data_IF_045771529118
#
_entry.id   IF_045771529118
#
_cell.length_a   1.000
_cell.length_b   1.000
_cell.length_c   1.000
_cell.angle_alpha   90.00
_cell.angle_beta   90.00
_cell.angle_gamma   90.00
#
_symmetry.space_group_name_H-M   'P 1'
#
loop_
_entity.id
_entity.type
_entity.pdbx_description
1 polymer ?
#
# COMPACT_ATOMS: atom_id res chain seq x y z
N UNK A 1 7.54 -20.17 19.06
CA UNK A 1 5.97 -20.79 19.15
C UNK A 1 5.90 -21.52 17.64
N UNK A 2 5.20 -22.15 17.43
CA UNK A 2 4.49 -22.91 16.05
C UNK A 2 3.54 -21.82 15.67
N UNK A 3 3.70 -20.62 14.10
CA UNK A 3 3.08 -19.73 13.82
C UNK A 3 4.04 -18.59 13.92
N UNK A 4 5.12 -17.90 15.16
CA UNK A 4 5.24 -16.71 15.45
C UNK A 4 5.51 -16.24 13.62
N UNK A 5 6.26 -17.02 12.84
CA UNK A 5 6.65 -16.42 11.40
C UNK A 5 5.39 -16.16 10.37
N UNK A 6 4.38 -16.55 10.71
CA UNK A 6 2.85 -16.64 9.98
C UNK A 6 2.39 -14.91 10.05
N UNK A 7 2.90 -14.65 11.52
CA UNK A 7 1.86 -12.64 11.22
C UNK A 7 2.80 -12.12 10.54
N UNK A 8 4.13 -12.02 10.14
CA UNK A 8 5.35 -10.91 9.61
C UNK A 8 4.65 -11.33 7.88
N UNK A 9 4.92 -12.90 7.83
CA UNK A 9 4.47 -13.00 6.53
C UNK A 9 3.44 -12.76 5.63
N UNK A 10 2.34 -13.13 6.42
CA UNK A 10 0.98 -12.60 6.53
C UNK A 10 0.70 -10.76 6.03
N UNK A 11 1.64 -9.97 6.88
CA UNK A 11 1.57 -8.34 7.02
C UNK A 11 2.22 -8.33 5.58
N UNK A 12 3.41 -8.90 5.10
CA UNK A 12 4.35 -8.67 4.11
C UNK A 12 3.36 -9.55 2.69
N UNK A 13 2.32 -10.57 2.98
CA UNK A 13 1.52 -10.17 1.75
C UNK A 13 0.48 -9.43 1.93
N UNK A 14 -0.26 -8.55 2.38
CA UNK A 14 -1.18 -7.69 2.51
C UNK A 14 -0.03 -6.45 2.23
N UNK A 15 0.80 -5.81 2.59
CA UNK A 15 1.85 -4.74 2.19
C UNK A 15 1.72 -5.04 0.71
N UNK A 16 2.38 -6.16 0.17
CA UNK A 16 2.37 -6.84 -1.53
C UNK A 16 0.55 -6.26 -2.50
N UNK A 17 -0.08 -6.58 -1.40
CA UNK A 17 -1.76 -6.16 -2.28
C UNK A 17 -1.62 -4.99 -2.08
N UNK A 18 -1.74 -4.19 -0.94
CA UNK A 18 -1.35 -2.74 -0.95
C UNK A 18 -0.78 -2.05 -2.23
N UNK A 19 0.54 -2.26 -2.36
CA UNK A 19 1.31 -1.84 -3.29
C UNK A 19 0.26 -2.14 -4.85
N UNK A 20 0.23 -3.36 -4.96
CA UNK A 20 -0.66 -3.67 -6.10
C UNK A 20 -2.04 -3.05 -6.52
N UNK A 21 -3.06 -3.04 -5.70
CA UNK A 21 -4.22 -1.49 -5.74
C UNK A 21 -3.76 -0.34 -6.13
N UNK A 22 -2.65 0.27 -5.36
CA UNK A 22 -2.60 1.39 -5.25
C UNK A 22 -1.33 1.80 -6.91
N UNK A 23 -1.06 1.33 -7.83
CA UNK A 23 -0.74 0.53 -9.04
C UNK A 23 -1.71 0.86 -10.14
N UNK A 24 -2.54 -0.17 -9.78
CA UNK A 24 -4.09 -0.25 -10.56
C UNK A 24 -4.95 1.13 -10.20
N UNK A 25 -4.83 1.50 -9.30
CA UNK A 25 -5.51 2.98 -9.19
C UNK A 25 -5.30 3.99 -9.89
N UNK A 26 -3.63 4.08 -9.42
CA UNK A 26 -2.97 4.96 -9.84
C UNK A 26 -3.15 4.97 -11.77
N UNK A 27 -3.08 3.93 -12.39
CA UNK A 27 -3.56 3.95 -13.48
C UNK A 27 -4.86 4.23 -13.86
N UNK A 28 -5.68 3.70 -13.32
CA UNK A 28 -6.79 4.65 -13.28
C UNK A 28 -7.24 6.01 -13.24
N UNK A 29 -6.72 6.78 -12.07
CA UNK A 29 -6.44 7.99 -11.76
C UNK A 29 -6.20 9.12 -13.20
N UNK A 30 -4.43 8.38 -13.95
CA UNK A 30 -4.44 9.14 -14.54
C UNK A 30 -4.96 8.99 -15.82
N UNK A 31 -5.69 7.83 -16.19
CA UNK A 31 -6.71 7.42 -16.96
C UNK A 31 -8.03 8.62 -17.22
N UNK A 32 -8.71 8.92 -15.75
CA UNK A 32 -9.62 9.74 -16.00
C UNK A 32 -8.82 11.12 -15.61
N UNK A 33 -7.86 11.49 -15.43
CA UNK A 33 -7.32 12.98 -15.49
C UNK A 33 -7.36 13.13 -16.64
N UNK A 34 -6.24 12.29 -17.73
CA UNK A 34 -6.40 13.19 -19.14
C UNK A 34 -7.92 12.74 -19.94
N UNK A 35 -8.79 12.23 -19.36
CA UNK A 35 -10.15 12.93 -19.83
C UNK A 35 -10.87 14.17 -19.24
N UNK A 36 -10.21 14.39 -18.54
CA UNK A 36 -10.34 16.26 -18.32
C UNK A 36 -11.00 15.99 -16.63
N UNK A 37 -10.89 14.84 -15.63
CA UNK A 37 -11.40 14.73 -14.31
C UNK A 37 -10.32 15.18 -13.42
N UNK A 38 -9.47 16.30 -13.43
CA UNK A 38 -8.61 16.64 -13.10
C UNK A 38 -9.18 16.40 -11.00
N UNK A 39 -10.46 16.35 -11.02
CA UNK A 39 -10.74 17.10 -9.63
C UNK A 39 -10.32 15.55 -8.98
N UNK A 40 -11.11 14.68 -10.11
CA UNK A 40 -11.66 13.14 -9.61
C UNK A 40 -10.10 13.10 -9.05
N UNK A 41 -9.19 13.19 -10.17
CA UNK A 41 -8.07 12.60 -9.75
C UNK A 41 -7.05 12.98 -8.96
N UNK A 42 -7.23 14.40 -8.13
CA UNK A 42 -7.09 14.89 -7.44
C UNK A 42 -7.97 14.15 -5.89
N UNK A 43 -8.32 13.86 -5.72
CA UNK A 43 -9.03 13.13 -4.78
C UNK A 43 -8.95 12.00 -4.60
N UNK A 44 -8.52 11.06 -5.41
CA UNK A 44 -7.99 10.07 -5.45
C UNK A 44 -7.08 9.89 -5.13
N UNK A 45 -5.77 10.96 -5.67
CA UNK A 45 -4.69 10.92 -5.08
C UNK A 45 -4.34 11.44 -3.00
N UNK A 46 -5.31 12.39 -3.30
CA UNK A 46 -5.14 12.63 -1.64
C UNK A 46 -5.63 10.85 -0.62
N UNK A 47 -6.64 10.14 -1.18
CA UNK A 47 -6.78 8.92 -0.57
C UNK A 47 -5.56 8.26 -0.64
N UNK A 48 -4.82 7.91 -2.20
CA UNK A 48 -3.79 7.55 -2.35
C UNK A 48 -2.80 7.49 -1.14
N UNK A 49 -2.65 9.02 -0.92
CA UNK A 49 -1.80 9.27 0.06
C UNK A 49 -1.52 8.86 1.66
N UNK A 50 -2.84 7.88 1.73
CA UNK A 50 -3.15 7.35 3.02
C UNK A 50 -2.60 5.88 3.18
N UNK A 51 -3.05 5.19 1.84
CA UNK A 51 -2.00 3.94 1.17
C UNK A 51 -0.78 3.87 1.76
N UNK A 52 -0.43 5.07 1.19
CA UNK A 52 1.42 5.09 1.40
C UNK A 52 1.47 5.44 2.47
N UNK A 53 1.13 6.22 3.36
CA UNK A 53 1.38 6.08 4.99
C UNK A 53 1.12 4.44 5.28
N UNK A 54 0.09 4.23 5.27
CA UNK A 54 0.64 2.88 5.52
C UNK A 54 0.81 1.49 5.22
N UNK A 55 1.24 1.70 3.69
CA UNK A 55 2.65 0.61 3.06
C UNK A 55 4.08 1.08 4.12
N UNK A 56 4.27 2.61 4.45
CA UNK A 56 5.46 2.95 5.36
C UNK A 56 5.49 2.13 6.71
N UNK A 57 4.57 2.38 7.10
CA UNK A 57 4.55 2.10 8.54
C UNK A 57 4.10 0.23 8.56
N UNK A 58 3.43 -0.44 7.73
CA UNK A 58 3.60 -1.70 7.38
C UNK A 58 5.11 -2.22 6.76
N UNK A 59 6.05 -1.49 6.50
CA UNK A 59 7.14 -1.86 6.03
C UNK A 59 8.54 -1.60 6.99
N UNK A 60 7.86 -0.45 8.02
CA UNK A 60 8.94 -0.27 9.05
C UNK A 60 8.24 -1.43 10.41
N UNK A 61 7.49 -1.79 10.48
CA UNK A 61 6.92 -2.98 11.41
C UNK A 61 7.49 -4.51 11.14
N UNK A 62 7.45 -5.00 9.85
CA UNK A 62 8.14 -6.06 9.33
C UNK A 62 9.34 -5.97 9.74
N UNK A 63 10.20 -4.78 9.38
CA UNK A 63 11.80 -4.79 9.65
C UNK A 63 11.67 -4.93 11.36
N UNK A 64 10.93 -4.92 12.21
CA UNK A 64 11.19 -4.78 13.29
C UNK A 64 11.24 -6.47 14.09
N UNK A 65 9.68 -7.08 13.18
CA UNK A 65 9.11 -7.85 13.54
C UNK A 65 10.14 -9.33 12.83
N UNK A 66 10.95 -9.01 11.81
CA UNK A 66 12.19 -9.99 10.84
C UNK A 66 13.96 -9.75 11.51
N UNK A 67 13.59 -8.47 12.63
CA UNK A 67 15.00 -8.29 12.97
C UNK A 67 15.44 -9.98 14.04
N UNK A 68 16.31 -10.80 13.44
CA UNK A 68 17.12 -11.75 14.64
C UNK A 68 17.19 -11.28 15.73
N UNK A 69 16.77 -12.11 17.00
CA UNK A 69 17.36 -11.82 18.57
C UNK A 69 18.67 -11.58 18.48
#
# INVERSE_FOLDING_TARGET
>A
MPNSDLLPTLLFKINENQLALEAAIMELTLWVEQRGSAEVAGNVRGALDTISKNEEFINMTLAVLMTPE
#
